data_IF_137806332385
#
_entry.id   IF_137806332385
#
_cell.length_a   1.000
_cell.length_b   1.000
_cell.length_c   1.000
_cell.angle_alpha   90.00
_cell.angle_beta   90.00
_cell.angle_gamma   90.00
#
_symmetry.space_group_name_H-M   'P 1'
#
loop_
_entity.id
_entity.type
_entity.pdbx_description
1 polymer ?
#
# COMPACT_ATOMS: atom_id res chain seq x y z
N UNK A 1 -7.30 2.89 -6.39
CA UNK A 1 -7.49 3.40 -7.44
C UNK A 1 -7.00 1.88 -8.47
N UNK A 2 -5.72 0.88 -7.74
CA UNK A 2 -5.88 -0.55 -8.60
C UNK A 2 -6.87 -0.98 -8.34
N UNK A 3 -7.44 -1.25 -7.19
CA UNK A 3 -8.81 -2.05 -6.78
C UNK A 3 -9.80 -1.71 -7.85
N UNK A 4 -10.46 -0.49 -7.39
CA UNK A 4 -11.47 0.53 -8.50
C UNK A 4 -11.35 0.12 -9.76
N UNK A 5 -9.92 -0.01 -10.88
CA UNK A 5 -9.67 -0.30 -11.93
C UNK A 5 -9.84 -1.38 -12.42
N UNK A 6 -9.79 -2.53 -11.42
CA UNK A 6 -9.92 -4.12 -11.63
C UNK A 6 -11.60 -4.46 -11.36
N UNK A 7 -12.13 -3.81 -10.14
CA UNK A 7 -13.67 -3.92 -10.31
C UNK A 7 -14.59 -3.37 -11.29
N UNK A 8 -13.98 -2.37 -11.78
CA UNK A 8 -14.92 -1.62 -13.10
C UNK A 8 -14.69 -2.02 -14.56
N UNK A 9 -13.43 -3.24 -14.66
CA UNK A 9 -12.87 -3.61 -15.77
C UNK A 9 -13.95 -4.67 -16.26
N UNK A 10 -14.25 -4.66 -17.68
CA UNK A 10 -15.08 -5.55 -18.39
C UNK A 10 -14.49 -6.85 -18.01
N UNK A 11 -15.49 -8.06 -18.02
CA UNK A 11 -14.32 -9.36 -17.73
C UNK A 11 -13.48 -10.02 -18.32
N UNK A 12 -13.87 -9.68 -19.96
CA UNK A 12 -13.04 -10.46 -21.36
C UNK A 12 -11.48 -9.71 -21.46
N UNK A 13 -11.68 -7.99 -20.87
CA UNK A 13 -10.22 -7.30 -20.80
C UNK A 13 -9.69 -7.80 -19.15
N UNK A 14 -10.12 -8.07 -18.58
CA UNK A 14 -9.42 -8.84 -17.48
C UNK A 14 -8.78 -9.40 -17.30
N UNK A 15 -9.33 -10.65 -17.84
CA UNK A 15 -8.92 -12.04 -18.27
C UNK A 15 -7.51 -11.55 -19.16
N UNK A 16 -7.88 -11.48 -20.15
CA UNK A 16 -6.96 -10.65 -21.34
C UNK A 16 -5.22 -10.28 -20.84
N UNK A 17 -6.29 -9.42 -19.63
CA UNK A 17 -4.49 -8.97 -19.06
C UNK A 17 -3.93 -8.97 -17.42
N UNK A 18 -5.08 -10.43 -16.92
CA UNK A 18 -4.76 -10.53 -15.48
C UNK A 18 -3.50 -11.01 -15.73
N UNK A 19 -2.73 -11.99 -15.76
CA UNK A 19 -0.99 -12.12 -15.61
C UNK A 19 -0.54 -10.62 -15.48
N UNK A 20 -0.93 -9.81 -16.37
CA UNK A 20 0.37 -8.44 -16.46
C UNK A 20 -0.34 -7.61 -15.08
N UNK A 21 -1.33 -7.57 -14.99
CA UNK A 21 -2.00 -6.60 -13.93
C UNK A 21 -1.25 -7.79 -12.52
N UNK A 22 -1.26 -9.05 -12.30
CA UNK A 22 -0.96 -9.65 -11.55
C UNK A 22 0.76 -9.31 -11.12
N UNK A 23 1.81 -9.51 -12.50
CA UNK A 23 2.70 -9.54 -12.40
C UNK A 23 3.29 -8.09 -12.36
N UNK A 24 2.48 -6.91 -12.92
CA UNK A 24 3.04 -5.61 -11.82
C UNK A 24 2.46 -5.51 -10.58
N UNK A 25 1.22 -5.76 -10.09
CA UNK A 25 1.09 -5.35 -8.82
C UNK A 25 2.21 -5.91 -7.71
N UNK A 26 2.73 -7.36 -8.12
CA UNK A 26 4.10 -8.38 -7.59
C UNK A 26 4.56 -7.43 -7.48
N UNK A 27 5.42 -6.85 -8.28
CA UNK A 27 6.84 -6.17 -8.77
C UNK A 27 6.48 -5.16 -7.85
N UNK A 28 5.70 -3.79 -7.78
CA UNK A 28 5.34 -2.89 -6.97
C UNK A 28 5.11 -3.79 -5.87
N UNK A 29 4.80 -4.61 -5.22
CA UNK A 29 5.09 -5.06 -3.84
C UNK A 29 6.10 -5.46 -3.43
N UNK A 30 7.38 -6.05 -4.27
CA UNK A 30 8.51 -6.25 -4.21
C UNK A 30 9.52 -4.74 -3.52
N UNK A 31 9.34 -3.45 -4.71
CA UNK A 31 9.46 -2.57 -4.43
C UNK A 31 9.41 -1.42 -3.01
N UNK A 32 8.03 -2.19 -2.37
CA UNK A 32 7.78 -1.37 -1.14
C UNK A 32 8.05 -2.27 -0.48
N UNK A 33 7.97 -3.36 -0.55
CA UNK A 33 8.79 -4.60 1.06
C UNK A 33 10.15 -4.35 0.91
N UNK A 34 10.96 -4.36 -0.47
CA UNK A 34 12.43 -4.06 -0.04
C UNK A 34 12.91 -5.91 0.37
N UNK A 35 12.16 -6.96 0.14
CA UNK A 35 13.21 -8.34 0.29
C UNK A 35 12.42 -8.89 -1.06
N UNK A 36 12.96 -10.14 -0.97
CA UNK A 36 12.88 -10.65 -2.28
C UNK A 36 11.36 -11.44 -1.80
N UNK A 37 10.71 -11.45 -2.93
CA UNK A 37 8.98 -11.74 -2.40
C UNK A 37 8.87 -13.12 -3.74
N UNK A 38 8.10 -14.29 -3.26
CA UNK A 38 8.29 -15.26 -3.71
C UNK A 38 6.88 -14.73 -4.42
N UNK A 39 7.26 -14.29 -5.86
CA UNK A 39 5.79 -13.79 -7.18
C UNK A 39 5.27 -14.66 -7.14
N UNK A 40 5.44 -16.32 -7.62
CA UNK A 40 4.01 -17.05 -7.87
C UNK A 40 3.14 -17.23 -6.66
N UNK A 41 3.44 -17.06 -5.60
CA UNK A 41 2.75 -16.89 -4.47
C UNK A 41 2.07 -16.04 -4.19
N UNK A 42 3.10 -14.90 -4.44
CA UNK A 42 1.87 -13.38 -4.46
C UNK A 42 0.72 -13.32 -5.28
N UNK A 43 1.11 -13.73 -6.58
CA UNK A 43 0.31 -13.69 -7.72
C UNK A 43 -1.13 -14.38 -7.44
N UNK A 44 -1.25 -15.60 -6.99
CA UNK A 44 -1.94 -16.36 -6.39
C UNK A 44 -2.63 -15.70 -5.45
N UNK A 45 -2.24 -14.96 -4.39
CA UNK A 45 -2.90 -14.42 -3.59
C UNK A 45 -3.60 -12.94 -4.16
N UNK A 46 -2.88 -12.55 -4.79
CA UNK A 46 -3.63 -10.97 -4.78
C UNK A 46 -4.47 -11.22 -6.21
N UNK A 47 -4.63 -12.88 -7.08
CA UNK A 47 -5.37 -12.83 -7.56
C UNK A 47 -6.80 -12.98 -7.16
N UNK A 48 -6.67 -14.30 -5.73
CA UNK A 48 -7.68 -14.44 -5.16
C UNK A 48 -8.56 -12.70 -4.61
N UNK A 49 -7.69 -11.89 -4.46
CA UNK A 49 -8.34 -10.76 -3.65
C UNK A 49 -8.67 -9.63 -4.61
N UNK A 50 -8.65 -9.99 -6.23
CA UNK A 50 -8.86 -9.25 -7.18
C UNK A 50 -9.79 -10.04 -7.66
N UNK A 51 -10.17 -11.37 -7.56
CA UNK A 51 -11.31 -11.58 -7.81
C UNK A 51 -12.42 -11.43 -6.87
N UNK A 52 -12.12 -11.78 -5.62
CA UNK A 52 -12.58 -10.94 -4.72
C UNK A 52 -13.86 -9.87 -5.01
N UNK A 53 -12.31 -9.15 -5.22
CA UNK A 53 -13.06 -7.50 -5.54
C UNK A 53 -13.74 -7.12 -6.45
N UNK A 54 -14.05 -8.14 -7.19
CA UNK A 54 -15.03 -8.13 -8.83
C UNK A 54 -16.25 -8.55 -8.56
N UNK A 55 -15.82 -9.72 -7.41
CA UNK A 55 -17.88 -10.37 -7.22
C UNK A 55 -18.30 -9.56 -6.60
N UNK A 56 -17.75 -8.57 -5.74
CA UNK A 56 -18.83 -7.30 -4.99
C UNK A 56 -19.08 -6.98 -5.74
N UNK A 57 -20.67 -6.23 -5.61
CA UNK A 57 -21.34 -5.59 -6.14
C UNK A 57 -20.45 -3.94 -5.49
N UNK A 58 -21.08 -2.64 -6.39
CA UNK A 58 -20.75 -1.75 -6.37
C UNK A 58 -20.64 -0.76 -4.79
N UNK A 59 -21.90 -1.26 -4.11
CA UNK A 59 -22.14 -0.93 -2.55
C UNK A 59 -21.17 -1.54 -2.06
N UNK A 60 -21.13 -3.05 -1.91
CA UNK A 60 -20.54 -3.65 -0.65
C UNK A 60 -18.89 -3.36 -1.08
N UNK A 61 -18.55 -3.12 -2.52
CA UNK A 61 -16.97 -2.41 -2.70
C UNK A 61 -16.30 -1.83 -1.99
N UNK A 62 -17.44 -0.47 -2.24
CA UNK A 62 -17.20 0.84 -1.45
C UNK A 62 -17.10 0.42 -0.04
N UNK A 63 -17.57 -0.39 1.03
CA UNK A 63 -17.46 -0.71 1.98
C UNK A 63 -16.34 -1.32 2.32
N UNK A 64 -16.38 -2.62 1.98
CA UNK A 64 -15.17 -3.30 1.87
C UNK A 64 -13.62 -3.02 1.31
N UNK A 65 -13.58 -2.27 0.90
CA UNK A 65 -12.90 -1.75 -0.29
C UNK A 65 -11.54 -1.63 0.72
N UNK A 66 -11.25 -0.83 1.69
CA UNK A 66 -10.43 -0.25 2.59
C UNK A 66 -9.55 -1.79 3.50
N UNK A 67 -10.50 -2.12 3.74
CA UNK A 67 -10.18 -3.89 4.00
C UNK A 67 -9.25 -4.76 2.98
N UNK A 68 -10.29 -4.89 1.65
CA UNK A 68 -9.44 -5.33 0.54
C UNK A 68 -7.98 -4.88 0.40
N UNK A 69 -8.12 -3.44 0.55
CA UNK A 69 -6.28 -2.95 -0.21
C UNK A 69 -5.55 -2.67 1.48
N UNK A 70 -6.20 -3.42 2.72
CA UNK A 70 -4.90 -3.70 3.54
C UNK A 70 -4.63 -5.46 4.02
N UNK A 71 -5.85 -6.12 3.36
CA UNK A 71 -4.96 -7.26 2.78
C UNK A 71 -3.93 -7.68 1.65
N UNK A 72 -3.78 -6.69 0.67
CA UNK A 72 -2.83 -6.17 -0.39
C UNK A 72 -1.43 -5.88 -0.12
N UNK A 73 -1.79 -5.22 1.35
CA UNK A 73 -0.27 -4.46 1.94
C UNK A 73 0.29 -5.71 2.68
N UNK A 74 1.43 -5.73 2.44
CA UNK A 74 2.54 -6.52 3.69
C UNK A 74 2.40 -6.28 4.65
N UNK A 75 2.34 -7.99 5.64
CA UNK A 75 2.09 -7.58 7.02
C UNK A 75 2.92 -6.05 7.89
N UNK A 76 4.01 -6.04 7.36
CA UNK A 76 5.06 -5.20 7.70
C UNK A 76 4.55 -3.48 7.34
N UNK A 77 3.63 -3.42 6.73
CA UNK A 77 2.83 -2.02 6.37
C UNK A 77 1.72 -2.01 6.38
N UNK A 78 1.10 -3.20 7.29
CA UNK A 78 -0.48 -3.36 7.92
C UNK A 78 -0.39 -1.98 9.03
N UNK A 79 -1.02 -1.00 8.69
CA UNK A 79 -0.73 0.57 9.56
C UNK A 79 -0.05 0.59 10.70
N UNK A 80 1.34 1.47 10.29
CA UNK A 80 1.89 1.59 11.60
C UNK A 80 1.41 2.33 12.63
N UNK A 81 1.68 1.61 13.84
CA UNK A 81 1.12 1.84 14.65
C UNK A 81 1.31 3.47 15.50
N UNK A 82 0.30 3.93 16.18
CA UNK A 82 0.88 5.29 16.36
C UNK A 82 2.12 5.57 17.08
N UNK A 83 2.22 5.07 18.09
CA UNK A 83 3.44 4.51 18.21
C UNK A 83 4.66 4.69 17.74
N UNK A 84 4.52 4.18 16.17
CA UNK A 84 5.66 3.81 15.35
C UNK A 84 5.82 5.52 14.39
N UNK A 85 4.60 5.74 14.20
CA UNK A 85 4.83 6.90 13.83
C UNK A 85 5.38 8.24 14.65
N UNK A 86 5.07 8.04 16.10
CA UNK A 86 5.81 8.96 16.64
C UNK A 86 6.93 8.73 17.21
N UNK A 87 7.33 7.63 17.05
CA UNK A 87 8.91 6.85 17.17
C UNK A 87 9.70 7.63 15.74
N UNK A 88 9.01 7.60 14.46
CA UNK A 88 9.84 8.31 13.75
C UNK A 88 9.92 9.87 13.46
N UNK A 89 9.03 10.24 13.94
CA UNK A 89 8.59 12.02 14.39
C UNK A 89 10.08 12.36 15.44
N UNK A 90 9.97 11.35 16.32
CA UNK A 90 11.02 11.39 17.21
C UNK A 90 12.70 11.50 16.72
N UNK A 91 12.74 10.70 16.58
CA UNK A 91 13.93 10.31 15.58
C UNK A 91 14.60 11.43 15.02
N UNK A 92 13.38 11.72 14.19
CA UNK A 92 13.93 13.40 13.29
C UNK A 92 13.88 14.30 13.49
N UNK A 93 13.38 14.69 14.91
CA UNK A 93 13.64 15.36 15.98
C UNK A 93 14.40 15.86 16.45
N UNK A 94 15.08 14.64 17.17
CA UNK A 94 16.43 14.12 18.06
C UNK A 94 17.33 14.14 16.68
N UNK A 95 17.50 13.66 15.52
CA UNK A 95 18.43 14.23 14.96
C UNK A 95 19.45 15.85 15.12
N UNK A 96 20.89 15.12 14.81
CA UNK A 96 21.73 16.22 15.28
C UNK A 96 21.63 17.23 13.52
N UNK A 97 21.04 16.31 12.69
CA UNK A 97 20.93 17.78 11.63
C UNK A 97 19.86 18.67 11.79
N UNK A 98 18.69 18.55 12.42
CA UNK A 98 17.80 19.05 12.31
C UNK A 98 17.96 20.09 13.65
N UNK A 99 18.44 19.77 14.93
CA UNK A 99 19.40 20.98 15.23
C UNK A 99 19.04 22.34 14.74
N UNK A 100 20.37 22.78 13.96
CA UNK A 100 20.61 23.88 13.09
C UNK A 100 18.92 24.40 12.82
N UNK A 101 18.26 23.84 11.87
CA UNK A 101 17.14 24.32 11.41
C UNK A 101 15.94 25.01 12.64
N UNK A 102 15.91 24.11 12.96
CA UNK A 102 15.03 24.30 14.64
C UNK A 102 15.84 25.89 15.45
N UNK A 103 17.09 25.61 15.64
CA UNK A 103 17.68 27.05 16.40
C UNK A 103 17.22 28.30 15.51
N UNK A 104 17.16 28.62 13.68
CA UNK A 104 17.36 29.24 13.21
C UNK A 104 15.80 29.81 13.10
N UNK A 105 14.74 29.21 13.44
CA UNK A 105 13.48 29.02 13.54
C UNK A 105 13.18 30.14 14.95
N UNK A 106 13.63 29.25 15.74
CA UNK A 106 13.71 30.33 17.08
C UNK A 106 13.94 31.10 17.15
N UNK A 107 15.04 31.54 16.55
CA UNK A 107 15.62 33.11 16.41
C UNK A 107 15.03 33.76 15.62
N UNK A 108 14.03 33.68 14.70
CA UNK A 108 12.91 34.76 13.73
C UNK A 108 11.74 34.47 14.61
N UNK A 109 11.59 33.91 15.74
CA UNK A 109 10.22 33.94 16.26
C UNK A 109 10.40 35.41 17.36
N UNK A 110 11.52 35.90 17.63
CA UNK A 110 11.76 37.35 18.07
C UNK A 110 11.72 38.24 17.43
#
# INVERSE_FOLDING_TARGET
RLLERIHDMPEALYQQRKEGILMGAAARLEKHTRKEVDVEKEKKRLAKIFDEARALSDLEFDLKKAELAQKILPEENKVKTEKERLRKIARFFLSPRIIPVLEEKLSQEK
#
